data_IF_112700765160
#
_entry.id   IF_112700765160
#
_cell.length_a   1.000
_cell.length_b   1.000
_cell.length_c   1.000
_cell.angle_alpha   90.00
_cell.angle_beta   90.00
_cell.angle_gamma   90.00
#
_symmetry.space_group_name_H-M   'P 1'
#
loop_
_entity.id
_entity.type
_entity.pdbx_description
1 polymer ?
#
# COMPACT_ATOMS: atom_id res chain seq x y z
N UNK A 1 14.44 -21.01 -3.96
CA UNK A 1 13.17 -19.86 -4.27
C UNK A 1 13.31 -18.70 -4.05
N UNK A 2 14.42 -17.93 -3.25
CA UNK A 2 14.40 -16.82 -2.32
C UNK A 2 15.12 -15.34 -3.34
N UNK A 3 15.30 -16.24 -4.78
CA UNK A 3 16.23 -15.07 -6.03
C UNK A 3 14.63 -14.81 -6.48
N UNK A 4 13.65 -15.52 -6.20
CA UNK A 4 12.59 -15.12 -7.46
C UNK A 4 11.49 -13.86 -6.58
N UNK A 5 11.37 -14.44 -5.28
CA UNK A 5 10.38 -13.45 -4.17
C UNK A 5 11.15 -11.97 -3.96
N UNK A 6 12.47 -12.09 -3.90
CA UNK A 6 13.22 -11.11 -3.90
C UNK A 6 12.81 -9.96 -5.43
N UNK A 7 12.55 -10.13 -6.50
CA UNK A 7 12.10 -9.18 -7.27
C UNK A 7 10.68 -8.79 -7.35
N UNK A 8 9.76 -9.16 -6.73
CA UNK A 8 8.80 -8.53 -6.40
C UNK A 8 8.71 -7.58 -5.61
N UNK A 9 8.30 -6.43 -6.35
CA UNK A 9 7.64 -5.41 -5.88
C UNK A 9 6.02 -5.24 -4.66
N UNK A 10 6.38 -4.69 -3.79
CA UNK A 10 5.08 -4.83 -2.78
C UNK A 10 4.14 -4.25 -3.74
N UNK A 11 4.51 -2.72 -4.28
CA UNK A 11 3.26 -2.52 -5.96
C UNK A 11 3.27 -3.36 -6.45
N UNK A 12 3.71 -4.69 -7.06
CA UNK A 12 3.56 -5.49 -8.03
C UNK A 12 2.39 -6.80 -7.18
N UNK A 13 3.05 -7.03 -6.12
CA UNK A 13 1.83 -8.19 -5.59
C UNK A 13 0.72 -7.59 -5.11
N UNK A 14 0.51 -6.39 -5.24
CA UNK A 14 -0.99 -5.69 -4.59
C UNK A 14 -1.70 -5.12 -6.32
N UNK A 15 -1.09 -4.90 -6.97
CA UNK A 15 -1.30 -5.06 -8.20
C UNK A 15 -1.89 -6.23 -8.82
N UNK A 16 -1.23 -7.14 -8.71
CA UNK A 16 -1.29 -8.68 -9.24
C UNK A 16 -2.72 -9.27 -8.36
N UNK A 17 -2.92 -9.30 -7.21
CA UNK A 17 -3.61 -9.61 -6.29
C UNK A 17 -5.42 -8.83 -6.29
N UNK A 18 -5.04 -7.74 -6.16
CA UNK A 18 -6.44 -7.08 -6.22
C UNK A 18 -6.51 -6.99 -8.25
N UNK A 19 -5.86 -7.10 -9.60
CA UNK A 19 -5.96 -7.19 -10.51
C UNK A 19 -7.01 -8.40 -10.70
N UNK A 20 -6.18 -9.74 -10.46
CA UNK A 20 -6.99 -10.99 -10.00
C UNK A 20 -7.77 -10.98 -9.85
N UNK A 21 -8.33 -10.40 -8.40
CA UNK A 21 -9.78 -10.38 -7.73
C UNK A 21 -10.58 -9.67 -8.80
N UNK A 22 -10.02 -8.87 -9.15
CA UNK A 22 -11.53 -8.11 -10.17
C UNK A 22 -11.56 -9.04 -11.57
N UNK A 23 -10.73 -9.29 -11.60
CA UNK A 23 -10.66 -10.65 -13.30
C UNK A 23 -12.04 -11.77 -12.84
N UNK A 24 -11.91 -11.99 -12.05
CA UNK A 24 -12.64 -13.54 -11.23
C UNK A 24 -14.43 -12.64 -10.44
N UNK A 25 -14.14 -11.54 -9.91
CA UNK A 25 -15.87 -10.81 -10.10
C UNK A 25 -16.17 -10.33 -11.13
N UNK A 26 -15.36 -9.68 -11.84
CA UNK A 26 -16.12 -9.06 -13.33
C UNK A 26 -16.45 -10.62 -13.99
N UNK A 27 -15.65 -11.89 -14.26
CA UNK A 27 -16.35 -12.77 -15.00
C UNK A 27 -17.90 -13.68 -13.79
N UNK A 28 -17.85 -13.44 -12.77
CA UNK A 28 -18.72 -14.31 -11.89
C UNK A 28 -20.00 -13.31 -11.97
N UNK A 29 -19.65 -11.54 -11.90
CA UNK A 29 -20.65 -10.73 -12.29
C UNK A 29 -21.20 -10.68 -14.07
N UNK A 30 -20.64 -11.33 -14.73
CA UNK A 30 -21.34 -11.26 -16.17
C UNK A 30 -22.03 -12.08 -16.31
N UNK A 31 -21.61 -13.58 -15.78
CA UNK A 31 -21.82 -15.16 -15.67
C UNK A 31 -23.16 -15.48 -15.31
N UNK A 32 -23.43 -14.83 -13.48
CA UNK A 32 -24.05 -15.05 -12.87
C UNK A 32 -24.68 -13.71 -12.22
N UNK A 33 -25.20 -12.62 -12.69
CA UNK A 33 -25.75 -11.59 -12.07
C UNK A 33 -26.78 -11.08 -11.17
N UNK A 34 -27.48 -12.62 -11.29
CA UNK A 34 -28.25 -12.93 -9.98
C UNK A 34 -27.96 -13.26 -8.72
N UNK A 35 -27.25 -13.60 -8.74
CA UNK A 35 -26.13 -14.04 -7.86
C UNK A 35 -25.67 -12.70 -7.06
N UNK A 36 -25.35 -11.58 -7.43
CA UNK A 36 -25.48 -10.51 -6.91
C UNK A 36 -26.26 -9.42 -6.47
N UNK A 37 -27.28 -9.64 -6.71
CA UNK A 37 -28.67 -8.73 -6.16
C UNK A 37 -28.41 -8.83 -4.64
N UNK A 38 -27.89 -9.08 -3.84
CA UNK A 38 -27.90 -9.25 -2.32
C UNK A 38 -27.01 -8.02 -2.20
N UNK A 39 -26.09 -7.79 -3.11
CA UNK A 39 -24.86 -6.50 -2.86
C UNK A 39 -25.78 -5.23 -3.29
N UNK A 40 -26.37 -5.09 -4.16
CA UNK A 40 -26.66 -4.07 -4.88
C UNK A 40 -28.18 -3.71 -3.83
N UNK A 41 -29.14 -4.36 -3.69
CA UNK A 41 -30.25 -3.74 -2.97
C UNK A 41 -30.30 -3.15 -1.97
N UNK A 42 -28.97 -3.33 -0.74
CA UNK A 42 -28.94 -2.47 0.44
C UNK A 42 -28.85 -1.19 -0.49
N UNK A 43 -28.18 -1.18 -1.59
CA UNK A 43 -27.29 0.47 -1.61
C UNK A 43 -29.32 1.21 -2.35
N UNK A 44 -29.52 0.65 -2.98
CA UNK A 44 -30.92 1.04 -2.97
C UNK A 44 -31.76 1.59 -2.28
N UNK A 45 -31.47 1.20 -0.70
CA UNK A 45 -32.69 2.01 0.40
C UNK A 45 -32.32 3.50 0.38
N UNK A 46 -31.39 3.96 0.44
CA UNK A 46 -31.32 4.91 0.06
C UNK A 46 -31.54 6.06 -1.05
N UNK A 47 -32.36 5.57 -1.88
CA UNK A 47 -32.97 6.55 -2.71
C UNK A 47 -34.57 6.55 -2.72
N UNK A 48 -35.26 7.86 -2.76
CA UNK A 48 -36.92 7.96 -2.95
C UNK A 48 -37.51 6.39 -3.75
N UNK A 49 -39.04 6.79 -2.95
CA UNK A 49 -39.61 5.53 -3.01
C UNK A 49 -39.57 5.26 -4.81
N UNK A 50 -39.92 6.19 -5.64
CA UNK A 50 -40.03 6.35 -6.91
C UNK A 50 -39.03 5.78 -7.95
N UNK A 51 -37.76 6.22 -6.96
CA UNK A 51 -36.82 5.40 -7.50
C UNK A 51 -36.22 4.02 -7.72
N UNK A 52 -36.49 3.08 -6.48
CA UNK A 52 -36.31 2.60 -5.85
C UNK A 52 -37.34 1.49 -6.88
N UNK A 53 -38.51 1.56 -6.74
CA UNK A 53 -39.56 0.95 -7.74
C UNK A 53 -38.96 0.67 -9.18
N UNK A 54 -38.32 1.86 -9.73
CA UNK A 54 -37.76 1.47 -10.97
C UNK A 54 -36.28 0.76 -11.09
N UNK A 55 -35.13 1.05 -10.32
CA UNK A 55 -34.07 0.29 -10.00
C UNK A 55 -34.23 -1.03 -9.87
N UNK A 56 -35.15 -1.33 -8.97
CA UNK A 56 -35.54 -2.61 -8.44
C UNK A 56 -35.76 -4.03 -9.23
N UNK A 57 -36.14 -3.39 -10.87
CA UNK A 57 -36.66 -3.95 -11.77
C UNK A 57 -35.54 -5.47 -11.85
N UNK A 58 -35.20 -6.20 -12.32
CA UNK A 58 -34.74 -6.98 -12.59
C UNK A 58 -34.13 -6.82 -13.60
N UNK A 59 -34.13 -6.54 -15.08
CA UNK A 59 -33.08 -6.68 -15.91
C UNK A 59 -32.94 -4.97 -15.73
N UNK A 60 -33.41 -3.89 -14.91
CA UNK A 60 -32.39 -2.49 -14.81
C UNK A 60 -31.04 -3.31 -14.06
N UNK A 61 -31.52 -4.33 -12.97
CA UNK A 61 -30.45 -4.80 -12.11
C UNK A 61 -29.71 -5.81 -12.78
N UNK A 62 -30.14 -6.24 -13.63
CA UNK A 62 -29.24 -6.72 -14.96
C UNK A 62 -27.94 -6.25 -15.55
N UNK A 63 -28.53 -5.04 -16.09
CA UNK A 63 -27.57 -3.81 -16.96
C UNK A 63 -26.53 -3.66 -16.13
N UNK A 64 -27.36 -3.02 -14.76
CA UNK A 64 -26.29 -2.04 -14.07
C UNK A 64 -25.08 -2.94 -13.75
N UNK A 65 -25.61 -4.57 -13.36
CA UNK A 65 -24.22 -5.25 -12.51
C UNK A 65 -23.62 -5.76 -14.25
N UNK A 66 -24.14 -6.32 -15.16
CA UNK A 66 -23.75 -6.15 -16.78
C UNK A 66 -22.18 -5.08 -16.97
N UNK A 67 -22.67 -4.10 -16.60
CA UNK A 67 -21.95 -2.65 -16.61
C UNK A 67 -20.62 -2.39 -15.53
N UNK A 68 -21.40 -2.95 -14.41
CA UNK A 68 -19.91 -3.53 -12.93
C UNK A 68 -19.31 -4.21 -13.51
N UNK A 69 -19.62 -5.07 -13.99
CA UNK A 69 -18.21 -6.53 -14.21
C UNK A 69 -17.56 -6.18 -15.27
N UNK A 70 -18.15 -5.16 -16.27
CA UNK A 70 -17.15 -4.59 -17.50
C UNK A 70 -16.15 -4.02 -16.71
N UNK A 71 -16.24 -2.55 -15.68
CA UNK A 71 -15.82 -1.56 -15.55
C UNK A 71 -14.74 -2.71 -14.76
N UNK A 72 -14.91 -3.68 -14.25
CA UNK A 72 -14.23 -4.60 -13.12
C UNK A 72 -13.19 -5.40 -13.71
N UNK A 73 -13.48 -5.44 -14.88
CA UNK A 73 -12.43 -5.78 -16.02
C UNK A 73 -11.33 -4.72 -16.43
N UNK A 74 -12.10 -3.66 -16.93
CA UNK A 74 -11.14 -2.40 -17.03
C UNK A 74 -10.41 -1.95 -15.62
N UNK A 75 -10.70 -2.23 -14.80
CA UNK A 75 -10.02 -1.67 -13.27
C UNK A 75 -8.66 -2.87 -13.50
N UNK A 76 -8.97 -3.79 -13.90
CA UNK A 76 -7.98 -5.53 -13.77
C UNK A 76 -7.11 -4.83 -14.64
N UNK A 77 -7.77 -4.80 -15.84
CA UNK A 77 -6.53 -4.33 -16.95
C UNK A 77 -5.44 -2.96 -16.65
N UNK A 78 -6.24 -2.38 -16.13
CA UNK A 78 -5.63 -1.16 -15.54
C UNK A 78 -4.46 -1.51 -14.70
N UNK A 79 -4.66 -2.39 -13.38
CA UNK A 79 -4.13 -2.78 -12.46
C UNK A 79 -3.07 -3.35 -13.35
N UNK A 80 -3.06 -4.42 -14.03
CA UNK A 80 -2.46 -5.48 -14.52
C UNK A 80 -1.37 -4.93 -15.42
N UNK A 81 -1.67 -3.85 -16.18
CA UNK A 81 -0.82 -3.34 -17.72
C UNK A 81 0.22 -2.90 -16.98
N UNK A 82 1.40 -3.72 -17.10
CA UNK A 82 3.15 -3.37 -16.69
C UNK A 82 3.27 -1.90 -17.85
N UNK A 83 3.16 -1.84 -18.91
CA UNK A 83 2.88 -0.59 -19.91
C UNK A 83 2.42 0.47 -20.09
N UNK A 84 1.36 0.61 -18.82
CA UNK A 84 0.52 1.80 -18.42
C UNK A 84 1.22 2.77 -17.48
N UNK A 85 0.89 4.17 -17.96
CA UNK A 85 1.69 5.21 -16.84
C UNK A 85 1.25 4.73 -15.59
N UNK A 86 1.63 4.90 -14.47
CA UNK A 86 1.49 4.79 -13.04
C UNK A 86 0.23 5.40 -12.35
N UNK A 87 0.19 6.55 -13.62
CA UNK A 87 -1.22 7.75 -12.96
C UNK A 87 -2.20 6.46 -13.22
N UNK A 88 -2.43 5.83 -13.91
CA UNK A 88 -3.80 5.25 -13.93
C UNK A 88 -4.11 4.13 -13.05
N UNK A 89 -2.80 3.53 -12.48
CA UNK A 89 -3.05 2.40 -11.22
C UNK A 89 -3.12 3.29 -10.48
N UNK A 90 -2.77 4.09 -10.07
CA UNK A 90 -3.23 5.25 -8.70
C UNK A 90 -4.86 5.35 -9.25
N UNK A 91 -5.26 5.76 -10.30
CA UNK A 91 -6.53 6.36 -10.31
C UNK A 91 -7.39 4.86 -10.01
N UNK A 92 -7.17 3.64 -10.25
CA UNK A 92 -7.44 2.62 -10.34
C UNK A 92 -7.35 2.00 -8.88
N UNK A 93 -6.48 1.71 -8.43
CA UNK A 93 -6.41 2.22 -6.59
C UNK A 93 -7.17 2.79 -6.13
N UNK A 94 -7.38 3.67 -5.92
CA UNK A 94 -8.02 5.22 -5.42
C UNK A 94 -9.51 4.21 -5.63
N UNK A 95 -10.07 4.45 -7.03
CA UNK A 95 -11.53 4.04 -7.47
C UNK A 95 -12.08 2.68 -6.46
N UNK A 96 -10.94 1.69 -6.41
CA UNK A 96 -10.92 0.41 -5.36
C UNK A 96 -11.21 0.92 -4.39
N UNK A 97 -10.31 1.62 -3.50
CA UNK A 97 -10.57 1.91 -2.42
C UNK A 97 -12.17 2.17 -1.92
N UNK A 98 -12.52 3.26 -2.54
CA UNK A 98 -13.66 3.86 -2.60
C UNK A 98 -14.86 3.01 -2.59
N UNK A 99 -14.92 1.87 -3.45
CA UNK A 99 -15.64 0.42 -4.15
C UNK A 99 -15.56 -0.06 -2.71
N UNK A 100 -14.81 -0.55 -2.28
CA UNK A 100 -14.61 -1.48 -1.06
C UNK A 100 -15.27 -0.72 -0.04
N UNK A 101 -14.31 0.71 0.57
CA UNK A 101 -15.48 1.53 1.75
C UNK A 101 -16.37 1.53 1.34
N UNK A 102 -17.64 2.03 0.45
CA UNK A 102 -18.48 1.61 -0.07
C UNK A 102 -19.37 0.70 0.26
N UNK A 103 -18.52 -0.39 0.11
CA UNK A 103 -19.71 -1.65 0.05
C UNK A 103 -19.58 -1.92 1.71
N UNK A 104 -18.17 -1.66 2.71
CA UNK A 104 -18.28 -2.02 3.86
C UNK A 104 -19.14 -1.10 4.44
N UNK A 105 -19.48 0.60 3.78
CA UNK A 105 -19.94 1.22 4.79
C UNK A 105 -21.78 1.25 4.48
N UNK A 106 -21.90 0.47 3.61
CA UNK A 106 -23.41 0.38 2.95
C UNK A 106 -24.33 -0.77 3.03
N UNK A 107 -23.58 -1.65 2.69
CA UNK A 107 -23.71 -3.24 2.90
C UNK A 107 -23.67 -3.41 4.18
N UNK A 108 -24.81 -4.30 4.72
CA UNK A 108 -24.36 -5.35 6.39
C UNK A 108 -23.10 -6.02 6.04
N UNK A 109 -22.54 -6.60 7.67
CA UNK A 109 -21.61 -6.97 7.88
C UNK A 109 -22.32 -8.42 7.77
N UNK A 110 -21.20 -8.73 7.19
CA UNK A 110 -21.65 -10.54 6.83
C UNK A 110 -20.40 -11.10 6.68
N UNK A 111 -20.08 -12.81 6.54
CA UNK A 111 -18.87 -13.01 6.30
C UNK A 111 -18.40 -12.66 4.85
N UNK A 112 -19.06 -12.45 3.55
CA UNK A 112 -18.35 -12.11 2.49
C UNK A 112 -17.64 -10.72 2.79
N UNK A 113 -18.62 -9.75 3.18
CA UNK A 113 -17.99 -8.20 3.48
C UNK A 113 -16.91 -8.53 4.26
N UNK A 114 -16.99 -8.98 5.63
CA UNK A 114 -15.55 -9.12 6.02
C UNK A 114 -14.65 -9.41 5.79
N UNK A 115 -13.98 -10.23 4.51
CA UNK A 115 -13.18 -10.41 3.71
C UNK A 115 -12.67 -9.05 3.46
N UNK A 116 -13.39 -8.18 2.53
CA UNK A 116 -13.88 -7.08 2.20
C UNK A 116 -12.98 -5.79 2.92
N UNK A 117 -12.48 -6.01 3.88
CA UNK A 117 -11.67 -5.30 4.96
C UNK A 117 -9.96 -5.69 4.39
N UNK A 118 -10.09 -6.52 4.08
CA UNK A 118 -8.52 -7.20 3.83
C UNK A 118 -7.96 -6.39 2.48
N UNK A 119 -9.53 -6.24 1.70
CA UNK A 119 -9.46 -5.82 -0.09
C UNK A 119 -9.08 -4.07 0.44
N UNK A 120 -9.79 -3.41 1.08
CA UNK A 120 -9.69 -1.97 1.19
C UNK A 120 -8.46 -2.04 1.87
N UNK A 121 -7.59 -2.33 2.90
CA UNK A 121 -6.57 -2.37 3.14
C UNK A 121 -5.60 -2.43 2.23
N UNK A 122 -5.60 -3.49 1.31
CA UNK A 122 -4.81 -3.56 -0.14
C UNK A 122 -4.37 -2.58 -0.94
N UNK A 123 -5.86 -2.28 -1.16
CA UNK A 123 -6.27 -1.15 -2.10
C UNK A 123 -5.65 0.58 -1.59
N UNK A 124 -6.29 0.62 -0.64
CA UNK A 124 -5.22 1.87 0.29
C UNK A 124 -3.92 1.96 0.52
N UNK A 125 -3.63 0.35 0.44
CA UNK A 125 -1.83 0.33 0.16
C UNK A 125 -1.30 1.07 -0.76
N UNK A 126 -1.79 0.15 -1.55
CA UNK A 126 -1.52 0.40 -3.00
C UNK A 126 -1.55 1.99 -3.95
N UNK A 127 -2.45 2.09 -3.50
CA UNK A 127 -3.05 4.09 -3.37
C UNK A 127 -1.99 4.88 -3.16
N UNK A 128 -1.59 4.83 -1.77
CA UNK A 128 -0.63 5.29 -1.23
C UNK A 128 0.51 5.38 -1.57
N UNK A 129 1.29 3.86 -1.81
CA UNK A 129 2.79 3.73 -2.50
C UNK A 129 2.87 4.42 -3.85
N UNK A 130 1.90 4.01 -5.01
CA UNK A 130 1.34 4.79 -5.92
C UNK A 130 1.44 6.25 -5.99
N UNK A 131 0.82 6.80 -4.70
CA UNK A 131 0.89 8.88 -4.12
C UNK A 131 2.21 9.16 -4.47
N UNK A 132 2.94 8.29 -3.33
CA UNK A 132 4.40 8.93 -3.62
C UNK A 132 5.36 8.53 -4.02
N UNK A 133 4.92 7.73 -5.39
CA UNK A 133 5.69 7.62 -6.08
C UNK A 133 6.02 8.74 -7.12
N UNK A 134 4.64 9.57 -7.15
CA UNK A 134 4.45 10.34 -8.34
C UNK A 134 5.02 12.21 -7.90
N UNK A 135 5.35 12.17 -6.27
CA UNK A 135 5.58 13.00 -5.75
C UNK A 135 7.43 13.53 -5.51
N UNK A 136 8.15 12.37 -5.93
CA UNK A 136 9.40 12.27 -5.93
C UNK A 136 10.31 13.50 -7.31
N UNK A 137 10.16 14.79 -6.39
CA UNK A 137 10.90 15.71 -7.19
C UNK A 137 12.54 15.09 -7.22
N UNK A 138 12.95 15.23 -8.96
CA UNK A 138 14.41 14.99 -9.20
C UNK A 138 15.09 15.36 -7.96
N UNK A 139 15.68 15.29 -7.40
CA UNK A 139 16.48 15.36 -6.12
C UNK A 139 17.50 15.46 -7.33
N UNK A 140 18.20 16.89 -7.82
CA UNK A 140 19.36 17.32 -8.52
C UNK A 140 20.20 16.03 -8.12
N UNK A 141 21.18 15.47 -8.83
CA UNK A 141 22.33 14.56 -8.39
C UNK A 141 23.28 15.66 -8.37
N UNK A 142 23.62 16.08 -6.75
CA UNK A 142 24.72 16.51 -6.38
C UNK A 142 25.43 15.38 -6.38
N UNK A 143 26.42 15.63 -7.28
CA UNK A 143 27.36 14.74 -7.12
C UNK A 143 28.05 15.69 -6.53
N UNK A 144 28.17 14.46 -4.79
CA UNK A 144 29.41 14.83 -4.41
C UNK A 144 30.49 14.49 -4.93
N UNK A 145 30.97 15.39 -5.57
CA UNK A 145 32.62 15.76 -5.68
C UNK A 145 33.28 15.08 -4.57
N UNK A 146 33.65 13.77 -4.93
CA UNK A 146 34.21 12.95 -3.58
C UNK A 146 35.60 14.39 -3.08
N UNK A 147 35.54 14.85 -1.93
CA UNK A 147 36.87 15.45 -2.07
C UNK A 147 37.71 14.62 -1.50
N UNK A 148 38.49 14.69 -2.67
CA UNK A 148 39.70 13.75 -2.28
C UNK A 148 40.50 13.39 -1.29
N UNK A 149 40.55 13.08 -0.51
CA UNK A 149 41.19 12.89 0.64
C UNK A 149 42.41 12.91 0.70
N UNK A 150 42.91 14.22 0.62
CA UNK A 150 44.25 14.78 1.01
C UNK A 150 45.26 13.01 1.84
N UNK A 151 45.74 12.60 1.31
CA UNK A 151 46.34 11.23 2.47
C UNK A 151 47.51 11.77 2.70
N UNK A 152 47.29 13.16 3.89
CA UNK A 152 49.08 13.20 4.41
C UNK A 152 49.31 12.14 4.93
N UNK A 153 50.71 11.91 3.65
CA UNK A 153 51.79 11.32 4.10
C UNK A 153 52.35 11.40 5.56
N UNK A 154 51.68 11.02 6.46
CA UNK A 154 52.45 11.18 7.77
C UNK A 154 52.88 9.89 7.99
N UNK A 155 54.73 9.96 8.42
CA UNK A 155 55.69 8.81 8.40
C UNK A 155 55.38 7.80 8.87
N UNK A 156 55.65 6.80 8.35
CA UNK A 156 55.63 5.37 8.58
C UNK A 156 56.32 5.49 9.93
N UNK A 157 56.03 4.97 11.41
CA UNK A 157 56.34 5.31 12.62
C UNK A 157 55.88 3.89 12.99
N UNK A 158 56.54 2.67 13.34
CA UNK A 158 55.89 1.33 13.75
C UNK A 158 55.49 1.32 14.96
N UNK A 159 54.17 1.38 15.05
CA UNK A 159 53.11 1.48 16.37
C UNK A 159 52.58 -0.26 16.57
N UNK A 160 54.36 -0.76 16.88
CA UNK A 160 53.59 -2.32 17.32
C UNK A 160 54.06 -2.81 19.05
N UNK A 161 52.55 -1.86 19.34
CA UNK A 161 52.81 -1.55 20.98
C UNK A 161 51.76 -0.91 21.02
N UNK A 162 50.48 -1.30 21.13
CA UNK A 162 49.57 -0.92 22.12
C UNK A 162 48.11 -1.74 21.42
N UNK A 163 48.23 -2.49 22.31
CA UNK A 163 47.74 -2.86 23.78
C UNK A 163 46.16 -2.72 23.74
N UNK A 164 45.72 -4.07 23.88
CA UNK A 164 44.00 -4.53 24.01
C UNK A 164 43.75 -2.92 24.94
N UNK A 165 42.78 -2.44 24.09
CA UNK A 165 41.83 -1.30 24.43
C UNK A 165 40.75 -2.08 25.16
N UNK A 166 40.92 -2.52 26.35
CA UNK A 166 39.69 -2.86 27.46
C UNK A 166 38.71 -1.95 26.89
N UNK A 167 37.31 -2.20 26.43
CA UNK A 167 35.89 -1.67 26.75
C UNK A 167 35.34 -0.96 27.93
N UNK A 168 35.31 0.47 27.79
CA UNK A 168 35.27 1.03 29.33
C UNK A 168 34.13 0.34 29.66
N UNK A 169 33.98 -0.72 30.69
CA UNK A 169 32.53 -1.04 31.29
C UNK A 169 32.17 -0.55 31.89
N UNK A 170 31.20 0.32 31.70
CA UNK A 170 30.30 0.96 32.98
C UNK A 170 29.16 0.66 33.49
N UNK A 171 30.14 0.26 34.75
CA UNK A 171 29.26 -0.43 35.83
C UNK A 171 28.17 0.20 36.65
N UNK A 172 28.04 1.62 36.03
CA UNK A 172 26.31 2.28 36.96
C UNK A 172 25.80 3.10 36.12
N UNK A 173 24.60 3.59 35.95
CA UNK A 173 24.10 4.29 35.42
C UNK A 173 24.48 5.78 35.65
N UNK A 174 24.74 6.14 36.70
CA UNK A 174 25.20 7.44 37.54
C UNK A 174 26.26 8.10 36.47
N UNK A 175 27.23 6.97 36.00
CA UNK A 175 28.38 6.84 35.83
C UNK A 175 28.41 7.50 34.00
N UNK A 176 27.94 6.92 33.80
CA UNK A 176 26.97 6.89 32.44
C UNK A 176 26.39 8.59 31.72
N UNK A 177 25.55 8.62 32.87
CA UNK A 177 25.07 10.07 33.16
C UNK A 177 25.76 11.27 33.02
N UNK A 178 26.82 11.29 33.56
CA UNK A 178 28.04 12.51 33.51
C UNK A 178 27.16 13.46 34.86
N UNK A 179 26.94 12.82 35.94
CA UNK A 179 26.06 13.88 37.21
C UNK A 179 27.36 13.67 37.94
N UNK A 180 28.04 14.19 38.18
CA UNK A 180 29.36 14.22 39.19
C UNK A 180 28.40 15.12 40.15
N UNK A 181 27.80 14.83 41.39
CA UNK A 181 27.49 15.28 42.97
C UNK A 181 28.60 15.64 43.18
N UNK A 182 28.39 17.35 43.18
CA UNK A 182 28.91 18.19 43.54
C UNK A 182 28.81 18.28 45.08
N UNK A 183 30.09 17.28 45.86
CA UNK A 183 29.97 17.60 47.36
C UNK A 183 29.88 18.85 47.81
N UNK A 184 28.81 19.37 48.64
CA UNK A 184 28.60 20.69 49.42
C UNK A 184 29.62 20.91 50.67
N UNK A 185 30.73 21.54 49.93
CA UNK A 185 31.64 21.69 51.95
C UNK A 185 30.87 22.82 51.98
N UNK A 186 30.65 22.98 53.78
CA UNK A 186 30.16 23.70 54.68
C UNK A 186 28.73 24.01 54.61
#
# INVERSE_FOLDING_TARGET
MDKFLSKITPEWALRAGLGAMYIYSGIDIVRHPTAWYWAVRPLFKWFPASMRASLSQPEIMNRYLLLQGIIEFILAFILLAWFLPKFWARWAAFITTLEFAAILLLVPIDAITFRDIGLLGGASALWIILSQSVFTIPTEKYETKSLKRVEHHLGKTPLTALGQADEPTVETFEEFMGTQSKELSE
#
